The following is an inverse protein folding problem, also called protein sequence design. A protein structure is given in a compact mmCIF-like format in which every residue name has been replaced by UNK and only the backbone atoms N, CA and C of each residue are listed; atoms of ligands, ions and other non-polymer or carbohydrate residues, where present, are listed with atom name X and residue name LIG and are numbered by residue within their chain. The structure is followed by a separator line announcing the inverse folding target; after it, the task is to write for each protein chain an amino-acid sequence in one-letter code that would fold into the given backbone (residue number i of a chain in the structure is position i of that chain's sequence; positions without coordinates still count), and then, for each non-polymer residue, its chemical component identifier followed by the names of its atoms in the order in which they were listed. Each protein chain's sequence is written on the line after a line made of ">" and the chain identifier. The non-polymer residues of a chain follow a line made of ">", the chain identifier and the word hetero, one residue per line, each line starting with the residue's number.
data_IF_822699309807
#
_entry.id   IF_822699309807
#
_cell.length_a   1.000
_cell.length_b   1.000
_cell.length_c   1.000
_cell.angle_alpha   90.00
_cell.angle_beta   90.00
_cell.angle_gamma   90.00
#
_symmetry.space_group_name_H-M   'P 1'
#
loop_
_entity.id
_entity.type
_entity.pdbx_description
1 polymer ?
#
# COMPACT_ATOMS: atom_id res chain seq x y z
N UNK A 1 31.34 24.04 -6.27
CA UNK A 1 29.96 23.95 -5.67
C UNK A 1 29.27 23.42 -7.21
N UNK A 2 28.57 21.97 -6.81
CA UNK A 2 27.80 21.61 -8.04
C UNK A 2 26.91 22.28 -8.11
N UNK A 3 26.68 22.95 -9.80
CA UNK A 3 25.28 23.36 -9.76
C UNK A 3 24.34 22.54 -9.92
N UNK A 4 23.31 22.40 -8.75
CA UNK A 4 22.19 21.22 -8.48
C UNK A 4 21.55 21.35 -10.22
N UNK A 5 21.37 20.20 -10.50
CA UNK A 5 20.90 20.18 -11.72
C UNK A 5 18.99 20.69 -11.41
N UNK A 6 18.17 21.33 -11.97
CA UNK A 6 17.25 21.92 -11.71
C UNK A 6 16.36 20.43 -11.26
N UNK A 7 15.60 20.45 -10.00
CA UNK A 7 14.36 19.27 -9.48
C UNK A 7 13.38 19.55 -10.52
N UNK A 8 13.63 18.17 -11.16
CA UNK A 8 12.65 17.61 -11.92
C UNK A 8 11.13 17.62 -11.67
N UNK A 9 9.86 17.90 -12.50
CA UNK A 9 8.69 18.13 -11.86
C UNK A 9 7.86 17.02 -10.80
N UNK A 10 8.72 15.76 -11.13
CA UNK A 10 8.31 14.85 -10.12
C UNK A 10 8.76 14.71 -8.77
N UNK A 11 9.99 15.30 -8.86
CA UNK A 11 10.70 15.50 -7.50
C UNK A 11 10.56 16.90 -6.86
N UNK A 12 9.65 17.60 -7.63
CA UNK A 12 9.49 19.04 -7.09
C UNK A 12 7.89 18.78 -6.31
N UNK A 13 7.59 17.47 -6.77
CA UNK A 13 5.86 17.40 -6.56
C UNK A 13 5.90 16.64 -5.10
N UNK A 14 6.87 15.53 -4.90
CA UNK A 14 7.28 14.55 -4.15
C UNK A 14 7.73 15.76 -2.45
N UNK A 15 8.85 16.77 -2.73
CA UNK A 15 9.21 17.84 -2.13
C UNK A 15 7.82 18.66 -1.50
N UNK A 16 7.15 18.77 -2.60
CA UNK A 16 5.75 19.49 -2.04
C UNK A 16 4.98 18.64 -1.31
N UNK A 17 4.81 17.42 -1.38
CA UNK A 17 3.72 16.26 -0.57
C UNK A 17 4.60 16.33 0.71
N UNK A 18 5.74 16.27 0.87
CA UNK A 18 6.73 16.35 2.08
C UNK A 18 6.52 17.66 2.73
N UNK A 19 6.57 19.18 2.26
CA UNK A 19 6.06 19.97 2.75
C UNK A 19 4.78 20.33 3.74
N UNK A 20 4.01 19.15 2.82
CA UNK A 20 2.23 19.64 3.44
C UNK A 20 1.77 18.35 4.19
N UNK A 21 3.26 17.45 4.54
CA UNK A 21 2.83 15.91 5.23
C UNK A 21 1.88 16.76 7.03
N UNK A 22 2.24 17.35 6.95
CA UNK A 22 0.77 18.14 8.38
C UNK A 22 -0.33 18.06 7.87
N UNK A 23 -0.94 18.63 6.33
CA UNK A 23 -1.64 18.79 5.69
C UNK A 23 -2.59 17.12 5.62
N UNK A 24 -1.86 16.22 5.37
CA UNK A 24 -2.05 15.09 5.33
C UNK A 24 -2.21 14.49 6.72
N UNK A 25 -2.17 14.54 7.82
CA UNK A 25 -2.00 13.95 8.99
C UNK A 25 -3.41 14.49 9.86
N UNK A 26 -3.80 16.10 9.52
CA UNK A 26 -4.62 16.41 9.65
C UNK A 26 -6.18 15.97 9.20
N UNK A 27 -5.79 16.05 7.92
CA UNK A 27 -7.23 14.91 7.10
C UNK A 27 -7.48 14.47 7.60
N UNK A 28 -6.40 12.74 7.74
CA UNK A 28 -6.44 11.61 8.16
C UNK A 28 -7.13 11.34 9.80
N UNK A 29 -6.62 12.52 10.50
CA UNK A 29 -7.12 12.65 11.84
C UNK A 29 -8.43 13.23 11.77
N UNK A 30 -9.12 14.14 10.80
CA UNK A 30 -10.22 15.15 10.85
C UNK A 30 -11.16 13.81 10.28
N UNK A 31 -10.81 12.86 9.64
CA UNK A 31 -11.99 12.20 8.59
C UNK A 31 -11.76 10.50 9.41
N UNK A 32 -10.78 9.65 10.10
CA UNK A 32 -10.71 9.04 11.11
C UNK A 32 -11.15 8.96 12.56
N UNK A 33 -10.81 9.97 13.41
CA UNK A 33 -11.34 10.31 14.46
C UNK A 33 -13.04 10.36 14.75
N UNK A 34 -13.43 10.99 13.98
CA UNK A 34 -14.87 11.57 14.14
C UNK A 34 -15.98 10.16 13.56
N UNK A 35 -14.99 9.30 12.95
CA UNK A 35 -15.96 7.67 12.52
C UNK A 35 -15.78 7.10 13.67
N UNK A 36 -14.06 7.03 14.18
CA UNK A 36 -13.80 6.55 15.67
C UNK A 36 -14.87 6.26 16.70
N UNK A 37 -15.39 8.39 16.99
CA UNK A 37 -15.59 8.62 18.34
C UNK A 37 -17.39 8.97 18.27
N UNK A 38 -17.72 9.47 16.80
CA UNK A 38 -19.39 9.87 16.71
C UNK A 38 -19.82 8.87 16.08
N UNK A 39 -21.13 8.35 17.26
CA UNK A 39 -22.16 8.29 16.68
C UNK A 39 -22.93 9.54 16.56
N UNK A 40 -23.03 10.15 15.21
CA UNK A 40 -23.43 10.92 14.44
C UNK A 40 -25.13 10.46 14.13
N UNK A 41 -26.23 11.20 14.63
CA UNK A 41 -27.35 10.18 15.09
C UNK A 41 -28.10 9.81 13.74
N UNK A 42 -27.54 9.28 12.52
CA UNK A 42 -28.19 9.20 11.50
C UNK A 42 -27.21 7.64 10.90
N UNK A 43 -25.72 6.89 12.10
CA UNK A 43 -25.46 5.72 11.46
C UNK A 43 -25.24 5.04 13.04
N UNK A 44 -26.13 4.21 12.58
CA UNK A 44 -26.80 3.35 13.67
C UNK A 44 -25.96 1.67 13.90
N UNK A 45 -24.71 1.81 13.58
CA UNK A 45 -23.77 0.65 13.81
C UNK A 45 -22.99 1.18 14.75
N UNK A 46 -22.51 0.70 15.84
CA UNK A 46 -20.98 1.19 16.04
C UNK A 46 -19.80 1.35 15.60
N UNK A 47 -19.34 2.52 15.25
CA UNK A 47 -18.07 2.97 14.83
C UNK A 47 -17.02 2.49 14.16
N UNK A 48 -16.93 1.54 15.18
CA UNK A 48 -15.84 0.47 15.76
C UNK A 48 -16.10 -0.82 14.79
N UNK A 49 -17.16 -1.42 14.47
CA UNK A 49 -17.76 -2.74 13.74
C UNK A 49 -17.75 -1.93 12.47
N UNK A 50 -17.93 -0.86 11.98
CA UNK A 50 -17.40 -0.10 10.78
C UNK A 50 -15.68 -0.31 9.84
N UNK A 51 -15.19 -0.05 11.16
CA UNK A 51 -13.71 -0.59 10.79
C UNK A 51 -13.03 -1.31 10.62
N UNK A 52 -13.71 -2.62 11.22
CA UNK A 52 -12.98 -4.00 11.10
C UNK A 52 -13.96 -4.71 10.25
N UNK A 53 -14.96 -4.30 9.89
CA UNK A 53 -16.02 -5.25 8.93
C UNK A 53 -15.47 -5.28 7.60
N UNK A 54 -14.17 -4.29 7.21
CA UNK A 54 -14.13 -3.83 5.76
C UNK A 54 -12.62 -5.47 5.86
N UNK A 55 -11.46 -5.48 6.86
CA UNK A 55 -11.01 -6.08 6.66
C UNK A 55 -10.94 -7.68 6.94
N UNK A 56 -12.47 -8.25 7.54
CA UNK A 56 -13.24 -9.00 7.78
C UNK A 56 -13.44 -9.35 6.11
N UNK A 57 -14.39 -8.54 5.82
CA UNK A 57 -15.10 -8.87 4.68
C UNK A 57 -13.97 -8.93 3.61
N UNK A 58 -12.95 -8.39 3.40
CA UNK A 58 -11.83 -8.71 2.69
C UNK A 58 -10.75 -10.13 2.63
N UNK A 59 -10.91 -10.42 4.03
CA UNK A 59 -10.64 -12.15 4.43
C UNK A 59 -11.45 -13.19 3.73
N UNK A 60 -12.94 -12.93 4.16
CA UNK A 60 -13.86 -13.82 3.72
C UNK A 60 -13.98 -13.88 2.40
N UNK A 61 -14.17 -12.84 1.51
CA UNK A 61 -14.33 -12.44 0.34
C UNK A 61 -12.91 -13.70 -0.37
N UNK A 62 -11.91 -13.36 0.46
CA UNK A 62 -10.80 -14.17 -0.51
C UNK A 62 -11.12 -15.71 0.08
N UNK A 63 -11.41 -15.73 1.13
CA UNK A 63 -11.32 -17.52 1.61
C UNK A 63 -12.42 -18.06 0.72
N UNK A 64 -13.92 -17.15 0.56
CA UNK A 64 -14.84 -17.89 -0.73
C UNK A 64 -14.03 -18.08 -2.01
N UNK A 65 -12.96 -17.11 -2.44
CA UNK A 65 -12.59 -17.35 -3.72
C UNK A 65 -11.57 -18.29 -3.79
N UNK A 66 -11.09 -19.15 -2.74
CA UNK A 66 -10.53 -20.01 -2.56
C UNK A 66 -10.64 -21.15 -2.51
N UNK A 67 -12.02 -21.21 -1.68
CA UNK A 67 -13.16 -22.40 -1.76
C UNK A 67 -13.35 -22.85 -2.99
N UNK A 68 -14.01 -21.67 -3.88
CA UNK A 68 -14.28 -22.24 -5.31
C UNK A 68 -13.54 -22.57 -6.41
N UNK A 69 -12.32 -23.18 -5.97
CA UNK A 69 -10.76 -23.19 -6.79
C UNK A 69 -10.73 -24.85 -6.36
N UNK A 70 -11.56 -26.01 -7.19
CA UNK A 70 -11.51 -27.24 -7.67
C UNK A 70 -10.39 -27.55 -8.07
N UNK A 71 -9.37 -27.24 -8.92
CA UNK A 71 -8.35 -27.53 -9.28
C UNK A 71 -7.23 -26.57 -9.81
N UNK A 72 -5.80 -27.39 -9.82
CA UNK A 72 -4.75 -25.87 -10.68
C UNK A 72 -5.58 -25.54 -12.25
N UNK A 73 -6.57 -26.08 -13.10
CA UNK A 73 -6.94 -24.74 -14.05
C UNK A 73 -8.06 -24.10 -13.93
N UNK A 74 -8.42 -24.25 -12.41
CA UNK A 74 -9.37 -22.80 -12.37
C UNK A 74 -9.08 -22.22 -11.54
N UNK A 75 -7.68 -22.48 -10.69
CA UNK A 75 -6.85 -21.33 -10.32
C UNK A 75 -6.04 -20.28 -11.15
N UNK A 76 -5.69 -21.14 -12.51
CA UNK A 76 -5.08 -20.02 -13.63
C UNK A 76 -6.45 -19.68 -13.99
N UNK A 77 -7.61 -19.75 -14.41
CA UNK A 77 -8.56 -19.37 -15.20
C UNK A 77 -9.25 -18.16 -14.38
N UNK A 78 -9.32 -18.26 -13.17
CA UNK A 78 -9.48 -16.91 -12.16
C UNK A 78 -8.77 -16.28 -11.29
N UNK A 79 -7.25 -16.58 -11.75
CA UNK A 79 -5.93 -15.59 -10.95
C UNK A 79 -5.28 -15.29 -11.93
N UNK A 80 -5.69 -15.81 -13.86
CA UNK A 80 -4.37 -15.21 -14.58
C UNK A 80 -4.15 -14.14 -14.45
N UNK A 81 -4.98 -12.71 -14.92
CA UNK A 81 -4.44 -11.50 -14.71
C UNK A 81 -4.46 -10.87 -13.37
N UNK A 82 -4.70 -11.14 -12.62
CA UNK A 82 -3.85 -10.96 -11.24
C UNK A 82 -2.37 -11.13 -11.01
N UNK A 83 -2.45 -12.37 -11.27
CA UNK A 83 -1.46 -13.29 -11.60
C UNK A 83 -0.28 -12.45 -12.84
N UNK A 84 -0.74 -12.30 -13.54
CA UNK A 84 0.17 -11.53 -14.49
C UNK A 84 0.33 -10.28 -14.10
N UNK A 85 0.01 -9.21 -13.58
CA UNK A 85 -0.51 -7.82 -13.04
C UNK A 85 0.91 -8.06 -11.76
N UNK A 86 0.87 -9.11 -10.72
CA UNK A 86 1.41 -9.04 -9.75
C UNK A 86 3.01 -9.61 -10.37
N UNK A 87 2.96 -10.39 -11.49
CA UNK A 87 4.77 -10.18 -11.87
C UNK A 87 5.31 -9.58 -12.47
N UNK A 88 4.31 -8.63 -12.98
CA UNK A 88 4.79 -6.99 -13.65
C UNK A 88 4.88 -6.13 -12.75
N UNK A 89 3.92 -6.09 -11.61
CA UNK A 89 4.62 -5.03 -10.40
C UNK A 89 5.97 -5.17 -9.75
N UNK A 90 5.83 -6.81 -9.52
CA UNK A 90 7.23 -7.57 -8.78
C UNK A 90 8.52 -7.26 -9.85
N UNK A 91 8.58 -7.70 -11.28
CA UNK A 91 9.49 -7.33 -11.95
C UNK A 91 9.70 -5.69 -11.83
N UNK A 92 8.83 -4.45 -11.84
CA UNK A 92 9.21 -3.16 -11.91
C UNK A 92 9.76 -2.55 -10.55
N UNK A 93 9.06 -3.16 -9.67
CA UNK A 93 9.92 -2.88 -8.19
C UNK A 93 11.27 -3.63 -8.19
N UNK A 94 11.96 -4.74 -9.05
CA UNK A 94 13.19 -4.97 -9.26
C UNK A 94 13.89 -4.05 -9.78
N UNK A 95 13.36 -3.73 -11.10
CA UNK A 95 13.81 -2.75 -12.14
C UNK A 95 14.55 -1.51 -11.36
N UNK A 96 13.07 -1.09 -10.87
CA UNK A 96 13.15 0.38 -10.25
C UNK A 96 13.92 0.65 -8.95
N UNK A 97 13.52 -0.58 -8.16
CA UNK A 97 13.61 -0.54 -6.54
C UNK A 97 15.21 -1.34 -6.45
N UNK A 98 15.80 -2.14 -7.22
CA UNK A 98 16.53 -2.94 -7.53
C UNK A 98 16.18 -4.66 -6.74
N UNK A 99 16.72 -5.33 -6.25
CA UNK A 99 17.22 -6.90 -5.83
C UNK A 99 15.67 -6.34 -4.59
N UNK A 100 16.57 -5.64 -3.24
CA UNK A 100 16.05 -5.47 -2.16
C UNK A 100 14.62 -4.92 -1.94
N UNK A 101 13.98 -4.43 -3.21
CA UNK A 101 13.04 -4.07 -3.29
C UNK A 101 12.05 -4.76 -3.68
N UNK A 102 11.88 -5.46 -4.52
CA UNK A 102 11.60 -6.94 -5.48
C UNK A 102 11.80 -7.90 -4.04
N UNK A 103 12.53 -7.98 -3.20
CA UNK A 103 12.61 -9.51 -2.42
C UNK A 103 11.69 -8.54 -1.24
N UNK A 104 11.38 -7.42 -0.92
CA UNK A 104 10.67 -7.37 0.16
C UNK A 104 9.40 -6.99 -0.23
N UNK A 105 9.09 -6.86 -1.48
CA UNK A 105 7.71 -6.61 -1.78
C UNK A 105 7.17 -8.48 -1.99
N UNK A 106 7.97 -9.23 -2.72
CA UNK A 106 7.59 -10.52 -2.42
C UNK A 106 6.99 -11.12 -1.22
N UNK A 107 7.94 -11.01 -0.38
CA UNK A 107 8.25 -11.33 1.23
C UNK A 107 6.73 -10.70 1.89
N UNK A 108 6.38 -9.03 1.75
CA UNK A 108 5.44 -8.72 2.08
C UNK A 108 4.24 -9.01 1.15
N UNK A 109 4.01 -9.14 0.04
CA UNK A 109 2.41 -9.74 -0.29
C UNK A 109 2.60 -11.20 0.19
N UNK A 110 3.37 -12.03 0.29
CA UNK A 110 2.82 -13.73 0.48
C UNK A 110 2.74 -13.21 2.34
N UNK A 111 3.12 -12.62 3.27
CA UNK A 111 2.67 -12.17 4.33
C UNK A 111 1.29 -11.64 4.24
N UNK A 112 1.32 -10.84 3.11
CA UNK A 112 -0.01 -10.20 3.06
C UNK A 112 -1.26 -11.15 3.11
N UNK A 113 -1.14 -11.94 2.08
CA UNK A 113 -1.76 -13.30 1.92
C UNK A 113 -2.36 -14.54 2.96
N UNK A 114 -0.82 -14.98 3.53
CA UNK A 114 -1.40 -15.52 4.98
C UNK A 114 -1.91 -14.95 5.93
N UNK A 115 -1.57 -13.50 6.08
CA UNK A 115 -2.91 -12.77 7.01
C UNK A 115 -4.21 -12.90 6.14
N UNK A 116 -4.41 -12.67 5.50
CA UNK A 116 -5.97 -12.99 4.93
C UNK A 116 -6.36 -14.08 5.01
N UNK A 117 -5.42 -15.38 5.27
CA UNK A 117 -6.02 -16.79 5.56
C UNK A 117 -5.55 -17.15 6.83
N UNK A 118 -5.12 -16.86 7.60
CA UNK A 118 -5.43 -16.35 9.41
C UNK A 118 -6.39 -16.20 9.72
N UNK A 119 -7.15 -14.69 9.09
CA UNK A 119 -7.94 -14.08 9.53
C UNK A 119 -9.43 -14.48 9.59
N UNK A 120 -9.66 -15.56 8.54
CA UNK A 120 -10.99 -16.70 8.29
C UNK A 120 -12.37 -15.77 8.22
N UNK A 121 -12.34 -14.36 8.36
CA UNK A 121 -13.69 -14.12 8.50
C UNK A 121 -14.05 -13.92 10.06
N UNK A 122 -13.49 -14.39 10.77
CA UNK A 122 -13.69 -14.24 11.96
C UNK A 122 -13.12 -12.71 12.87
N UNK A 123 -14.58 -11.75 13.11
CA UNK A 123 -14.87 -10.51 13.59
C UNK A 123 -13.59 -10.94 15.22
N UNK A 124 -13.70 -12.25 16.01
CA UNK A 124 -13.54 -12.31 17.05
C UNK A 124 -11.57 -11.92 17.01
N UNK A 125 -11.15 -12.87 15.94
CA UNK A 125 -9.76 -12.70 15.71
C UNK A 125 -9.24 -11.40 14.99
N UNK A 126 -9.80 -10.58 14.16
CA UNK A 126 -9.85 -9.52 13.59
C UNK A 126 -9.44 -7.88 14.60
N UNK A 127 -10.10 -7.72 15.61
CA UNK A 127 -10.50 -6.62 16.11
C UNK A 127 -9.23 -6.69 17.71
N UNK A 128 -8.69 -7.91 17.85
CA UNK A 128 -7.50 -7.93 18.52
C UNK A 128 -6.24 -8.24 17.57
N UNK A 129 -6.49 -8.52 16.38
CA UNK A 129 -4.89 -8.71 15.55
C UNK A 129 -4.51 -7.42 15.12
N UNK A 130 -5.92 -6.05 14.74
CA UNK A 130 -5.30 -4.96 14.18
C UNK A 130 -4.64 -4.30 14.99
N UNK A 131 -5.78 -4.45 16.34
CA UNK A 131 -5.01 -3.79 18.47
C UNK A 131 -3.60 -3.82 18.60
N UNK A 132 -3.44 -5.39 18.29
CA UNK A 132 -2.31 -5.73 18.24
C UNK A 132 -1.12 -5.65 17.38
N UNK A 133 -1.52 -5.65 16.21
CA UNK A 133 -0.72 -5.02 15.20
C UNK A 133 -0.30 -3.65 15.39
N UNK A 134 -1.04 -2.93 15.43
CA UNK A 134 -0.80 -1.14 15.75
C UNK A 134 0.11 -1.14 16.83
N UNK A 135 -0.06 -1.49 18.16
CA UNK A 135 0.72 -1.70 19.25
C UNK A 135 1.48 -1.99 18.86
N UNK A 136 1.98 -3.39 18.27
CA UNK A 136 3.16 -4.13 18.32
C UNK A 136 4.43 -3.17 16.95
N UNK A 137 3.54 -2.30 15.97
CA UNK A 137 4.04 -1.16 14.84
C UNK A 137 4.31 -0.65 15.84
N UNK A 138 3.87 0.45 16.64
CA UNK A 138 4.29 0.91 17.29
C UNK A 138 5.26 1.17 18.34
N UNK A 139 5.36 0.22 18.78
CA UNK A 139 6.61 -0.89 19.58
C UNK A 139 7.96 -0.35 18.84
N UNK A 140 7.77 -2.09 17.80
CA UNK A 140 8.90 -1.55 17.13
C UNK A 140 9.35 -0.41 16.79
N UNK A 141 8.49 0.35 15.84
CA UNK A 141 8.53 2.04 14.98
C UNK A 141 9.46 2.51 16.46
N UNK A 142 9.09 2.70 17.85
CA UNK A 142 10.11 3.39 18.89
C UNK A 142 11.24 3.14 19.62
N UNK A 143 11.50 1.36 19.13
CA UNK A 143 12.28 0.44 19.53
C UNK A 143 13.69 -0.06 18.77
N UNK A 144 12.62 -0.28 17.29
CA UNK A 144 13.52 -1.08 16.43
C UNK A 144 14.20 0.01 15.51
N UNK A 145 15.57 -0.75 14.83
CA UNK A 145 16.27 0.70 13.77
C UNK A 145 16.63 -0.56 12.89
N UNK A 146 15.24 -0.53 12.14
CA UNK A 146 15.09 -1.09 10.75
C UNK A 146 14.30 -0.35 10.11
N UNK A 147 14.49 0.00 9.18
CA UNK A 147 13.99 0.74 7.96
C UNK A 147 12.79 0.11 7.57
N UNK A 148 12.08 -1.07 7.17
CA UNK A 148 10.58 -1.74 7.27
C UNK A 148 9.86 -1.22 8.28
N UNK A 149 10.37 -1.21 9.79
CA UNK A 149 9.65 -0.91 10.74
C UNK A 149 9.15 0.23 10.65
N UNK A 150 9.99 1.70 10.43
CA UNK A 150 9.82 2.52 9.74
C UNK A 150 8.66 3.08 9.11
N UNK A 151 8.39 2.20 7.91
CA UNK A 151 7.26 1.71 7.07
C UNK A 151 6.01 1.19 7.74
N UNK A 152 6.18 0.33 8.76
CA UNK A 152 5.15 -0.38 9.24
C UNK A 152 3.83 0.42 9.92
N UNK A 153 4.27 1.34 10.58
CA UNK A 153 3.30 1.98 11.88
C UNK A 153 2.81 3.11 10.30
N UNK A 154 3.31 3.67 10.14
CA UNK A 154 2.68 5.09 9.08
C UNK A 154 1.53 3.45 8.07
N UNK A 155 2.10 2.27 7.43
CA UNK A 155 1.53 1.68 6.63
C UNK A 155 -0.13 1.67 7.33
N UNK A 156 -0.11 1.10 8.72
CA UNK A 156 -0.92 0.71 9.51
C UNK A 156 -2.09 1.91 10.07
N UNK A 157 -1.42 3.21 9.96
CA UNK A 157 -2.36 4.40 10.16
C UNK A 157 -2.90 4.62 9.27
N UNK A 158 -2.66 4.44 7.29
CA UNK A 158 -2.85 4.68 6.48
C UNK A 158 -4.09 3.88 6.38
N UNK A 159 -3.67 2.19 6.58
CA UNK A 159 -4.75 1.66 6.70
C UNK A 159 -6.06 1.93 7.15
N UNK A 160 -5.94 2.45 8.08
CA UNK A 160 -7.18 2.74 8.57
C UNK A 160 -8.05 4.23 7.83
N UNK A 161 -7.55 4.36 6.71
CA UNK A 161 -7.98 5.52 6.13
C UNK A 161 -8.60 4.80 4.81
N UNK A 162 -8.98 3.83 4.87
CA UNK A 162 -9.31 2.70 3.91
C UNK A 162 -11.37 2.89 4.05
N UNK A 163 -11.19 2.10 5.26
CA UNK A 163 -12.15 2.05 5.50
C UNK A 163 -13.45 2.96 5.24
N UNK A 164 -12.40 4.32 5.95
CA UNK A 164 -13.30 5.62 6.01
C UNK A 164 -13.85 5.89 4.62
N UNK A 165 -12.68 6.17 3.53
CA UNK A 165 -12.84 6.38 2.31
C UNK A 165 -14.10 5.40 1.54
N UNK A 166 -14.30 4.18 2.00
CA UNK A 166 -15.21 3.29 1.73
C UNK A 166 -16.47 3.60 1.79
N UNK A 167 -16.54 3.93 3.33
CA UNK A 167 -17.87 4.74 3.94
C UNK A 167 -18.40 6.16 3.96
N UNK A 168 -17.29 7.12 3.50
CA UNK A 168 -17.66 8.21 2.78
C UNK A 168 -18.54 8.16 1.34
N UNK A 169 -18.52 7.42 0.50
CA UNK A 169 -19.04 7.14 -0.53
C UNK A 169 -19.46 5.26 -1.19
N UNK A 170 -20.87 5.63 -0.43
CA UNK A 170 -21.16 4.46 -1.12
C UNK A 170 -21.43 4.20 -2.38
N UNK A 171 -21.88 5.07 -3.10
CA UNK A 171 -22.28 5.07 -4.86
C UNK A 171 -21.09 5.00 -5.31
N UNK A 172 -20.10 4.95 -5.22
CA UNK A 172 -18.37 4.69 -6.28
C UNK A 172 -17.93 3.76 -5.23
N UNK A 173 -19.04 2.56 -4.80
CA UNK A 173 -18.37 1.22 -4.50
C UNK A 173 -19.44 0.26 -3.85
N UNK A 174 -20.59 0.58 -4.24
CA UNK A 174 -21.77 -0.25 -4.45
C UNK A 174 -21.80 -2.05 -5.21
N UNK A 175 -20.87 -2.04 -5.57
CA UNK A 175 -20.62 -3.61 -6.34
C UNK A 175 -20.50 -4.62 -5.67
N UNK A 176 -20.71 -5.41 -5.72
CA UNK A 176 -20.54 -7.04 -5.02
C UNK A 176 -18.92 -7.83 -5.01
N UNK A 177 -18.49 -6.62 -4.55
CA UNK A 177 -17.00 -7.13 -4.82
C UNK A 177 -15.68 -6.00 -4.63
N UNK A 178 -16.10 -5.36 -3.68
CA UNK A 178 -15.74 -4.35 -3.08
C UNK A 178 -14.37 -5.08 -1.85
N UNK A 179 -15.08 -5.94 -1.60
CA UNK A 179 -14.34 -6.63 -0.65
C UNK A 179 -12.72 -7.29 -1.08
N UNK A 180 -13.31 -8.05 -2.22
CA UNK A 180 -11.49 -8.72 -2.93
C UNK A 180 -11.39 -7.19 -3.73
N UNK A 181 -11.21 -6.36 -3.47
CA UNK A 181 -10.71 -4.85 -4.47
C UNK A 181 -9.82 -4.70 -3.26
N UNK A 182 -10.64 -4.64 -2.31
CA UNK A 182 -9.82 -4.31 -0.78
C UNK A 182 -8.90 -5.17 -0.35
N UNK A 183 -8.82 -6.41 -0.43
CA UNK A 183 -7.66 -7.36 -0.62
C UNK A 183 -6.66 -7.22 -1.14
N UNK A 184 -6.64 -6.94 -2.36
CA UNK A 184 -6.30 -6.93 -3.52
C UNK A 184 -5.27 -5.22 -3.03
N UNK A 185 -5.65 -4.50 -2.51
CA UNK A 185 -5.48 -3.19 -2.31
C UNK A 185 -4.74 -3.01 -1.29
N UNK A 186 -4.48 -4.46 -0.33
CA UNK A 186 -3.88 -3.89 1.05
C UNK A 186 -2.78 -4.64 0.71
N UNK A 187 -3.05 -5.99 -0.34
CA UNK A 187 -1.52 -6.61 -0.56
C UNK A 187 -0.87 -5.58 -1.36
N UNK A 188 -1.15 -5.01 -2.19
CA UNK A 188 -0.46 -3.99 -2.94
C UNK A 188 0.13 -2.66 -2.44
N UNK A 189 -0.76 -2.24 -1.50
CA UNK A 189 -0.27 -1.21 -0.34
C UNK A 189 0.89 -1.60 -0.02
N UNK A 190 0.77 -2.69 1.03
CA UNK A 190 1.86 -3.41 1.75
C UNK A 190 3.09 -3.27 1.13
N UNK A 191 2.73 -3.93 -0.32
CA UNK A 191 4.54 -3.92 -0.84
C UNK A 191 4.82 -2.72 -1.35
N UNK A 192 4.39 -2.20 -2.27
CA UNK A 192 4.69 -0.84 -2.13
C UNK A 192 5.76 0.08 -1.17
N UNK A 193 4.84 0.13 0.12
CA UNK A 193 5.29 0.75 1.23
C UNK A 193 6.37 -0.10 1.78
N UNK A 194 6.62 -1.31 1.84
CA UNK A 194 7.78 -1.90 2.19
C UNK A 194 9.20 -2.41 1.11
N UNK A 195 8.83 -1.89 0.23
CA UNK A 195 9.69 -1.74 -1.07
C UNK A 195 10.21 -0.38 -1.23
N UNK A 196 9.45 0.88 -0.53
CA UNK A 196 9.94 2.26 -0.54
C UNK A 196 10.68 2.23 0.62
N UNK A 197 10.62 1.28 1.71
CA UNK A 197 10.59 1.66 3.07
C UNK A 197 12.53 0.69 3.11
N UNK A 198 12.59 0.16 2.31
CA UNK A 198 13.88 -0.26 1.88
C UNK A 198 15.03 0.12 0.79
N UNK A 199 13.90 0.49 -0.17
CA UNK A 199 15.05 1.72 -0.84
C UNK A 199 15.51 2.77 -0.07
N UNK A 200 14.52 3.36 0.93
CA UNK A 200 14.75 5.07 1.74
C UNK A 200 15.86 4.33 2.48
N UNK A 201 15.91 3.10 2.72
CA UNK A 201 16.87 2.77 4.10
C UNK A 201 18.28 2.35 3.34
N UNK A 202 18.45 2.12 1.89
CA UNK A 202 19.07 1.75 1.69
C UNK A 202 20.53 3.02 1.29
N UNK A 203 19.32 4.15 0.80
CA UNK A 203 19.70 5.85 0.88
C UNK A 203 20.46 6.21 2.38
N UNK A 204 19.62 6.15 3.30
CA UNK A 204 20.27 6.64 4.54
C UNK A 204 21.08 5.92 4.97
N UNK A 205 21.75 4.74 5.03
CA UNK A 205 22.95 4.28 4.77
C UNK A 205 24.06 4.55 4.06
N UNK A 206 24.07 4.62 2.47
CA UNK A 206 24.73 5.58 2.32
C UNK A 206 24.84 7.09 2.88
N UNK A 207 24.38 7.41 3.93
CA UNK A 207 24.79 8.76 4.48
C UNK A 207 23.78 10.38 3.78
N UNK A 208 23.07 10.07 3.08
CA UNK A 208 22.09 10.87 2.53
C UNK A 208 21.20 11.56 2.96
N UNK A 209 20.80 12.79 3.82
CA UNK A 209 19.49 13.68 4.59
C UNK A 209 18.50 12.72 4.29
N UNK A 210 17.70 12.21 5.50
CA UNK A 210 16.72 11.81 5.58
C UNK A 210 15.64 12.62 4.53
N UNK A 211 15.42 13.59 3.98
CA UNK A 211 14.22 14.19 2.89
C UNK A 211 14.57 13.79 2.15
N UNK A 212 15.92 13.58 1.86
CA UNK A 212 16.81 13.20 0.43
C UNK A 212 16.46 11.89 0.25
N UNK A 213 16.56 11.36 0.93
CA UNK A 213 16.45 9.73 0.89
C UNK A 213 15.10 9.16 0.48
N UNK A 214 14.18 9.90 1.25
CA UNK A 214 12.91 9.48 1.16
C UNK A 214 12.43 10.20 -0.54
N UNK A 215 12.95 11.23 -0.73
CA UNK A 215 12.21 11.83 -2.14
C UNK A 215 12.94 10.64 -3.10
N UNK A 216 13.91 10.33 -2.51
CA UNK A 216 14.79 9.63 -3.69
C UNK A 216 13.90 8.55 -3.98
N UNK A 217 13.51 7.28 -2.99
CA UNK A 217 12.95 6.51 -2.69
C UNK A 217 11.70 6.96 -3.47
N UNK A 218 10.76 7.91 -3.48
CA UNK A 218 9.87 7.89 -3.70
C UNK A 218 9.66 7.47 -5.33
N UNK A 219 10.94 8.48 -5.80
CA UNK A 219 11.08 9.06 -6.87
C UNK A 219 10.99 7.38 -7.87
N UNK A 220 11.89 6.82 -7.66
CA UNK A 220 11.91 5.74 -8.04
C UNK A 220 10.61 4.49 -7.78
N UNK A 221 10.05 4.53 -7.11
CA UNK A 221 8.83 3.75 -6.51
C UNK A 221 7.34 4.56 -7.56
N UNK A 222 7.77 5.70 -8.63
CA UNK A 222 6.67 6.64 -9.36
C UNK A 222 5.92 6.12 -10.22
N UNK A 223 6.85 4.76 -10.59
CA UNK A 223 6.92 4.25 -12.28
C UNK A 223 5.62 2.76 -11.71
N UNK A 224 6.61 1.82 -10.37
CA UNK A 224 5.66 0.98 -9.80
C UNK A 224 4.81 1.28 -9.32
N UNK A 225 4.81 2.35 -8.44
CA UNK A 225 3.13 2.47 -7.88
C UNK A 225 2.36 2.73 -8.91
N UNK A 226 2.22 3.86 -10.30
CA UNK A 226 1.76 4.47 -10.91
C UNK A 226 0.74 2.92 -12.21
N UNK A 227 1.89 2.48 -12.18
CA UNK A 227 1.81 1.25 -13.56
C UNK A 227 1.31 -0.26 -12.45
N UNK A 228 1.56 0.02 -11.47
CA UNK A 228 1.07 -1.47 -10.93
C UNK A 228 -0.26 -0.62 -10.26
N UNK A 229 -0.59 0.53 -9.85
CA UNK A 229 -1.89 0.66 -9.25
C UNK A 229 -2.79 0.39 -11.12
N UNK A 230 -2.44 0.71 -12.06
CA UNK A 230 -2.83 0.71 -13.12
C UNK A 230 -3.59 -0.65 -13.75
N UNK A 231 -2.29 -1.75 -13.79
CA UNK A 231 -2.59 -3.58 -13.70
C UNK A 231 -3.43 -3.58 -13.16
N UNK A 232 -3.01 -3.31 -11.35
CA UNK A 232 -4.30 -3.77 -10.88
C UNK A 232 -5.69 -3.63 -10.69
N UNK A 233 -6.12 -2.78 -10.95
CA UNK A 233 -7.60 -2.35 -11.38
C UNK A 233 -7.72 -2.65 -12.34
N UNK A 234 -6.82 -2.77 -13.43
CA UNK A 234 -7.41 -3.26 -15.14
C UNK A 234 -7.18 -4.61 -14.64
N UNK A 235 -6.46 -5.71 -13.87
CA UNK A 235 -6.85 -7.26 -13.81
C UNK A 235 -7.68 -7.05 -12.82
N UNK A 236 -8.42 -6.65 -11.86
CA UNK A 236 -9.19 -6.70 -11.21
C UNK A 236 -10.43 -6.49 -11.84
N UNK A 237 -10.74 -5.77 -12.66
CA UNK A 237 -11.81 -5.34 -13.65
C UNK A 237 -12.47 -6.67 -14.57
N UNK A 238 -11.15 -7.16 -15.02
CA UNK A 238 -11.15 -8.81 -16.11
C UNK A 238 -11.25 -9.81 -15.79
N UNK A 239 -10.57 -10.13 -14.12
CA UNK A 239 -10.87 -11.27 -13.35
C UNK A 239 -12.61 -11.84 -12.62
N UNK A 240 -13.48 -10.91 -12.86
CA UNK A 240 -14.80 -10.91 -12.40
C UNK A 240 -15.29 -12.08 -13.20
N UNK A 241 -15.00 -11.58 -15.02
CA UNK A 241 -15.52 -12.44 -15.62
C UNK A 241 -15.33 -14.02 -15.24
N UNK A 242 -14.95 -14.75 -14.25
CA UNK A 242 -14.31 -16.15 -14.43
C UNK A 242 -14.44 -16.84 -13.10
N UNK A 243 -15.52 -16.47 -12.50
CA UNK A 243 -16.37 -17.20 -11.23
C UNK A 243 -17.42 -18.49 -11.68
N UNK A 244 -17.23 -19.23 -11.74
CA UNK A 244 -18.36 -20.45 -11.57
C UNK A 244 -19.64 -20.34 -10.83
N UNK A 245 -19.52 -19.33 -9.68
CA UNK A 245 -20.93 -19.32 -8.69
C UNK A 245 -21.42 -17.90 -8.51
N UNK A 246 -21.06 -16.95 -9.50
CA UNK A 246 -21.74 -16.23 -10.11
C UNK A 246 -22.35 -16.14 -11.31
N UNK A 247 -23.31 -15.84 -11.43
CA UNK A 247 -24.12 -16.08 -13.08
C UNK A 247 -23.15 -14.81 -13.81
N UNK A 248 -23.23 -14.92 -15.26
CA UNK A 248 -22.60 -14.20 -15.87
C UNK A 248 -23.74 -12.68 -15.99
N UNK A 249 -24.05 -11.76 -15.01
CA UNK A 249 -24.47 -10.68 -15.00
C UNK A 249 -23.21 -10.11 -15.62
N UNK A 250 -23.35 -9.50 -16.84
CA UNK A 250 -22.18 -8.68 -17.51
C UNK A 250 -22.69 -7.29 -16.34
N UNK A 251 -22.49 -7.42 -15.36
CA UNK A 251 -21.67 -6.17 -14.72
C UNK A 251 -20.47 -5.51 -15.02
N UNK A 252 -20.88 -4.52 -16.32
CA UNK A 252 -20.01 -3.73 -16.95
C UNK A 252 -19.36 -2.36 -15.82
N UNK A 253 -17.82 -3.36 -15.14
CA UNK A 253 -17.67 -2.45 -14.20
C UNK A 253 -17.32 -1.01 -14.87
N UNK A 254 -18.08 0.27 -14.56
CA UNK A 254 -17.90 1.15 -15.30
C UNK A 254 -16.81 1.60 -15.21
N UNK A 255 -16.20 1.90 -15.98
CA UNK A 255 -14.94 2.60 -16.26
C UNK A 255 -14.79 3.65 -15.56
N UNK A 256 -15.65 4.53 -14.77
CA UNK A 256 -15.46 4.96 -13.94
C UNK A 256 -14.90 4.72 -12.56
N UNK A 257 -15.22 3.74 -12.11
CA UNK A 257 -15.10 3.11 -10.98
C UNK A 257 -13.76 2.62 -10.79
N UNK A 258 -13.34 2.06 -12.25
CA UNK A 258 -11.68 1.64 -12.74
C UNK A 258 -10.90 2.84 -12.19
N UNK A 259 -10.80 3.97 -12.59
CA UNK A 259 -10.59 5.32 -12.96
C UNK A 259 -10.78 5.75 -11.48
N UNK A 260 -11.76 5.88 -9.98
CA UNK A 260 -11.47 5.88 -9.35
C UNK A 260 -10.85 5.26 -7.70
N UNK A 261 -10.94 4.09 -8.12
CA UNK A 261 -10.01 3.27 -7.30
C UNK A 261 -8.98 3.23 -8.01
N UNK A 262 -7.94 4.03 -9.30
CA UNK A 262 -6.87 3.87 -9.73
C UNK A 262 -6.55 4.91 -9.42
N UNK A 263 -7.12 6.30 -8.79
CA UNK A 263 -6.61 7.53 -8.28
C UNK A 263 -6.94 7.25 -6.40
N UNK A 264 -7.53 6.40 -6.16
CA UNK A 264 -7.66 5.88 -4.41
C UNK A 264 -6.25 5.50 -3.74
N UNK A 265 -5.84 4.70 -4.95
CA UNK A 265 -4.52 3.80 -4.78
C UNK A 265 -2.86 4.97 -4.69
N UNK A 266 -3.62 5.82 -6.24
CA UNK A 266 -1.99 6.79 -6.10
C UNK A 266 -2.38 8.02 -5.08
N UNK A 267 -3.55 8.03 -4.96
CA UNK A 267 -3.50 9.23 -3.85
C UNK A 267 -2.87 8.60 -2.37
N UNK A 268 -3.60 7.84 -1.85
CA UNK A 268 -3.35 6.82 -0.61
C UNK A 268 -1.52 6.53 -0.43
N UNK A 269 -0.87 6.29 -1.32
CA UNK A 269 0.30 6.19 -1.38
C UNK A 269 1.17 7.85 -1.44
N UNK A 270 0.67 8.75 -2.31
CA UNK A 270 1.51 10.07 -2.49
C UNK A 270 1.12 10.89 -1.81
N UNK A 271 0.21 10.67 -0.96
CA UNK A 271 -0.59 12.39 -0.11
C UNK A 271 -0.24 11.90 0.87
N UNK A 272 -0.72 10.60 1.07
CA UNK A 272 -1.44 10.09 2.65
C UNK A 272 0.18 9.21 3.40
N UNK A 273 0.65 7.75 2.64
CA UNK A 273 1.34 6.98 3.09
C UNK A 273 2.89 7.80 2.88
N UNK A 274 3.08 8.25 1.93
CA UNK A 274 4.99 9.07 1.58
C UNK A 274 4.93 10.03 2.79
N UNK A 275 3.99 10.64 2.78
CA UNK A 275 4.33 11.66 3.29
C UNK A 275 4.18 11.55 5.33
N UNK A 276 3.42 10.63 5.38
CA UNK A 276 3.29 9.97 6.81
C UNK A 276 4.55 9.54 6.95
N UNK A 277 5.18 8.58 6.27
CA UNK A 277 6.30 8.09 6.44
C UNK A 277 7.22 8.73 7.00
N UNK A 278 7.49 10.11 6.82
CA UNK A 278 8.41 11.27 6.55
C UNK A 278 8.30 11.42 8.39
N UNK A 279 7.53 11.49 8.85
CA UNK A 279 7.36 11.34 10.55
C UNK A 279 7.92 10.42 11.20
N UNK A 280 8.58 9.34 10.79
CA UNK A 280 9.36 8.08 11.22
C UNK A 280 10.76 8.32 12.02
N UNK A 281 11.34 7.48 12.70
CA UNK A 281 12.84 8.19 13.42
C UNK A 281 14.08 7.59 12.34
N UNK A 282 13.62 8.18 10.61
CA UNK A 282 14.64 7.75 9.82
C UNK A 282 15.73 8.13 10.07
N UNK A 283 16.06 9.21 10.98
CA UNK A 283 17.26 9.65 11.21
C UNK A 283 18.40 8.37 12.37
N UNK A 284 17.83 7.78 12.73
CA UNK A 284 18.62 6.27 13.49
C UNK A 284 19.15 5.14 12.40
N UNK A 285 18.61 5.43 11.11
CA UNK A 285 19.55 4.48 10.43
C UNK A 285 19.87 5.37 9.54
N UNK A 286 20.66 6.44 9.30
CA UNK A 286 21.79 7.42 8.45
C UNK A 286 22.73 6.60 9.06
N UNK A 287 23.97 6.40 8.09
CA UNK A 287 25.36 6.15 8.36
C UNK A 287 25.99 7.80 8.76
N UNK A 288 26.60 7.46 9.89
CA UNK A 288 27.47 8.80 10.78
C UNK A 288 27.99 9.70 9.47
N UNK A 289 29.13 8.59 8.59
CA UNK A 289 29.63 9.67 7.12
C UNK A 289 28.94 8.82 6.13
N UNK A 290 29.10 10.16 5.21
CA UNK A 290 28.41 9.68 3.59
C UNK A 290 29.87 8.77 2.78
N UNK A 291 28.76 7.68 2.30
CA UNK A 291 29.86 6.95 1.28
C UNK A 291 30.12 7.69 0.41
N UNK A 292 31.10 7.89 -0.13
CA UNK A 292 31.63 8.27 -1.23
C UNK A 292 31.50 7.31 -2.46
N UNK A 293 30.57 7.08 -3.39
CA UNK A 293 30.96 6.46 -4.33
C UNK A 293 31.90 6.93 -5.24
N UNK A 294 33.04 6.13 -5.23
CA UNK A 294 34.18 6.71 -6.45
C UNK A 294 33.93 5.79 -7.52
N UNK A 295 33.23 6.46 -8.38
CA UNK A 295 33.11 6.28 -9.48
C UNK A 295 34.32 5.84 -10.06
N UNK A 296 34.67 4.95 -10.16
CA UNK A 296 36.24 4.41 -11.10
C UNK A 296 35.49 4.78 -12.76
N UNK A 297 36.53 5.83 -12.84
CA UNK A 297 36.38 6.46 -14.15
C UNK A 297 37.33 5.36 -14.92
N UNK A 298 37.03 5.13 -16.37
CA UNK A 298 37.31 3.93 -16.88
C UNK A 298 37.83 4.99 -17.88
N UNK A 299 39.36 4.61 -17.61
CA UNK A 299 40.28 5.03 -18.06
C UNK A 299 40.54 4.50 -19.49
N UNK A 300 39.61 4.87 -20.72
CA UNK A 300 39.91 4.81 -21.98
C UNK A 300 41.67 4.83 -22.51
N UNK A 301 41.44 3.27 -22.79
CA UNK A 301 43.41 3.46 -23.41
C UNK A 301 42.80 3.29 -24.91
#
# INVERSE_FOLDING_TARGET
>A
MDLREKPGKVQKFLELMLRFRLIALVVMVVVTVPMLLMNVKGFLVSGWQGFFSVPVAASEAFGMWLSGIQGVQSLWSSAQFLVAAGVACVAMLFVFGGVRAGVASIVSTLAGFGILILLDGDESVVLPMFGILALVSLVLFIFVKKSVVCALFPFVLCSFFIPCLVDLSPWILSENSIEFWLAAFAMFALANSMAFAVVAGKHLGAGVPQAGALVKAARQMVVPVLVGALLLVVALAETRVATPAMPVETAHTSWLFVVVRYVALVVWFFVFFFPISSFAPWARLRAGSRRVEMKDKKKKK
#
